data_IF_807161800261
#
_entry.id   IF_807161800261
#
_cell.length_a   1.000
_cell.length_b   1.000
_cell.length_c   1.000
_cell.angle_alpha   90.00
_cell.angle_beta   90.00
_cell.angle_gamma   90.00
#
_symmetry.space_group_name_H-M   'P 1'
#
loop_
_entity.id
_entity.type
_entity.pdbx_description
1 polymer ?
#
# COMPACT_ATOMS: atom_id res chain seq x y z
N UNK A 1 -23.45 24.04 19.82
CA UNK A 1 -22.81 22.89 20.42
C UNK A 1 -21.68 22.75 19.71
N UNK A 2 -20.28 22.76 20.52
CA UNK A 2 -19.16 23.74 19.98
C UNK A 2 -18.44 22.11 19.53
N UNK A 3 -17.80 22.91 17.87
CA UNK A 3 -17.14 21.32 17.63
C UNK A 3 -15.94 20.87 18.40
N UNK A 4 -16.20 19.55 18.45
CA UNK A 4 -15.24 18.70 19.41
C UNK A 4 -13.90 19.19 18.98
N UNK A 5 -13.17 19.54 19.40
CA UNK A 5 -11.57 19.84 18.74
C UNK A 5 -10.98 18.61 18.55
N UNK A 6 -11.18 18.28 17.03
CA UNK A 6 -10.73 17.02 16.47
C UNK A 6 -9.21 17.20 16.57
N UNK A 7 -8.57 15.91 17.30
CA UNK A 7 -7.45 15.82 17.82
C UNK A 7 -6.50 16.06 15.72
N UNK A 8 -5.58 16.69 15.78
CA UNK A 8 -4.90 16.74 15.09
C UNK A 8 -4.18 15.57 13.97
N UNK A 9 -4.26 14.64 14.55
CA UNK A 9 -3.80 13.09 14.53
C UNK A 9 -4.33 12.75 13.35
N UNK A 10 -4.22 12.35 12.09
CA UNK A 10 -4.10 11.49 11.00
C UNK A 10 -5.19 10.26 11.82
N UNK A 11 -6.05 9.56 11.30
CA UNK A 11 -7.13 8.72 11.54
C UNK A 11 -5.77 7.69 11.42
N UNK A 12 -5.31 6.98 10.35
CA UNK A 12 -4.01 5.98 10.38
C UNK A 12 -2.98 5.90 11.24
N UNK A 13 -2.97 6.90 11.93
CA UNK A 13 -2.01 7.11 13.48
C UNK A 13 -2.84 6.58 14.68
N UNK A 14 -3.81 7.42 14.96
CA UNK A 14 -4.99 7.07 15.69
C UNK A 14 -5.22 5.59 16.29
N UNK A 15 -5.29 5.08 14.75
CA UNK A 15 -6.32 3.63 14.79
C UNK A 15 -5.09 3.06 14.51
N UNK A 16 -4.22 2.80 14.49
CA UNK A 16 -2.55 2.09 14.45
C UNK A 16 -2.77 0.83 15.60
N UNK A 17 -2.86 -0.40 15.07
CA UNK A 17 -2.84 -1.35 16.25
C UNK A 17 -1.73 -1.12 17.12
N UNK A 18 -2.09 -1.19 18.76
CA UNK A 18 -0.78 -1.13 19.23
C UNK A 18 -0.47 -2.85 19.88
N UNK A 19 -1.18 -3.94 19.76
CA UNK A 19 -0.74 -4.92 20.11
C UNK A 19 -0.58 -5.75 18.21
N UNK A 20 0.08 -6.98 18.71
CA UNK A 20 0.02 -8.05 17.16
C UNK A 20 -0.99 -8.43 17.14
N UNK A 21 -1.93 -8.71 18.00
CA UNK A 21 -3.33 -9.23 18.32
C UNK A 21 -4.20 -8.40 17.32
N UNK A 22 -4.25 -7.10 17.34
CA UNK A 22 -4.69 -6.29 16.46
C UNK A 22 -4.84 -6.12 15.48
N UNK A 23 -3.25 -6.93 14.63
CA UNK A 23 -3.37 -6.43 13.71
C UNK A 23 -4.18 -7.56 12.38
N UNK A 24 -4.88 -6.74 12.16
CA UNK A 24 -6.46 -7.20 11.22
C UNK A 24 -5.51 -8.45 10.17
N UNK A 25 -6.54 -9.88 10.28
CA UNK A 25 -6.38 -10.79 9.02
C UNK A 25 -4.99 -11.17 8.66
N UNK A 26 -3.95 -11.36 9.22
CA UNK A 26 -2.52 -12.02 9.31
C UNK A 26 -2.04 -13.01 10.32
N UNK A 27 -2.87 -13.98 10.38
CA UNK A 27 -3.34 -14.71 11.60
C UNK A 27 -2.30 -15.95 11.22
N UNK A 28 -1.27 -16.33 9.84
CA UNK A 28 -0.51 -17.04 10.59
C UNK A 28 0.60 -16.24 10.42
N UNK A 29 1.09 -15.08 10.48
CA UNK A 29 1.92 -14.11 10.67
C UNK A 29 1.65 -13.65 12.13
N UNK A 30 0.87 -13.39 13.16
CA UNK A 30 0.51 -13.02 13.88
C UNK A 30 0.24 -14.34 15.12
N UNK A 31 0.13 -15.38 14.78
CA UNK A 31 0.36 -16.68 15.18
C UNK A 31 2.29 -17.36 15.43
N UNK A 32 2.66 -17.12 14.43
CA UNK A 32 4.02 -17.08 14.10
C UNK A 32 4.73 -16.09 15.09
N UNK A 33 4.16 -14.49 15.11
CA UNK A 33 4.96 -13.70 16.00
C UNK A 33 4.78 -13.86 17.70
N UNK A 34 3.39 -14.31 17.60
CA UNK A 34 3.11 -14.66 19.33
C UNK A 34 3.73 -15.85 20.13
N UNK A 35 4.06 -16.76 19.30
CA UNK A 35 4.98 -18.04 20.03
C UNK A 35 6.12 -16.84 20.08
N UNK A 36 6.64 -16.41 18.85
CA UNK A 36 8.08 -15.50 19.28
C UNK A 36 8.56 -14.88 20.22
N UNK A 37 7.38 -13.95 20.61
CA UNK A 37 6.93 -13.33 21.52
C UNK A 37 7.21 -14.08 23.18
N UNK A 38 6.60 -14.78 23.13
CA UNK A 38 6.58 -15.89 24.63
C UNK A 38 8.01 -16.42 24.58
N UNK A 39 8.48 -16.96 23.71
CA UNK A 39 10.10 -17.19 23.62
C UNK A 39 11.31 -16.59 24.19
N UNK A 40 10.70 -14.90 23.94
CA UNK A 40 11.58 -13.77 23.75
C UNK A 40 12.85 -14.01 22.79
N UNK A 41 13.10 -14.88 21.84
CA UNK A 41 14.04 -15.73 21.13
C UNK A 41 13.50 -15.08 19.70
N UNK A 42 13.81 -14.22 19.40
CA UNK A 42 13.14 -12.84 18.22
C UNK A 42 14.66 -13.55 17.01
N UNK A 43 14.67 -13.67 15.89
CA UNK A 43 15.46 -13.89 14.62
C UNK A 43 15.76 -12.52 14.46
N UNK A 44 15.90 -12.40 13.24
CA UNK A 44 15.89 -11.62 12.13
C UNK A 44 14.93 -11.56 11.25
N UNK A 45 13.64 -10.48 11.01
CA UNK A 45 12.72 -10.43 10.43
C UNK A 45 12.86 -9.71 8.89
N UNK A 46 12.07 -10.06 7.98
CA UNK A 46 11.17 -9.56 6.65
C UNK A 46 10.20 -9.65 6.30
N UNK A 47 9.85 -8.29 6.83
CA UNK A 47 7.65 -8.27 6.18
C UNK A 47 7.92 -7.66 4.86
N UNK A 48 7.18 -8.42 3.98
CA UNK A 48 7.17 -7.69 2.52
C UNK A 48 5.50 -8.43 2.29
N UNK A 49 5.23 -6.99 1.57
CA UNK A 49 4.20 -7.18 0.82
C UNK A 49 3.47 -5.80 0.42
N UNK A 50 2.03 -6.04 -0.10
CA UNK A 50 1.80 -4.55 -0.65
C UNK A 50 1.79 -3.48 0.50
N UNK A 51 1.48 -2.39 0.45
CA UNK A 51 1.39 -0.85 0.91
C UNK A 51 0.06 -1.09 1.60
N UNK A 52 -0.19 -0.46 2.70
CA UNK A 52 -1.25 -0.25 3.76
C UNK A 52 -1.75 -1.96 4.69
N UNK A 53 -0.92 -2.92 4.40
CA UNK A 53 -1.14 -4.46 4.89
C UNK A 53 -0.70 -4.54 6.29
N UNK A 54 -0.11 -3.49 7.00
CA UNK A 54 0.21 -3.33 8.51
C UNK A 54 1.74 -3.92 8.51
N UNK A 55 2.28 -4.10 7.90
CA UNK A 55 4.12 -4.49 7.75
C UNK A 55 4.91 -3.76 9.30
N UNK A 56 4.59 -1.93 8.92
CA UNK A 56 5.07 -1.04 10.14
C UNK A 56 4.71 -1.50 11.19
N UNK A 57 3.32 -0.99 11.18
CA UNK A 57 2.66 -1.17 12.34
C UNK A 57 2.90 -2.79 13.59
N UNK A 58 3.26 -3.86 12.77
CA UNK A 58 3.36 -5.08 13.29
C UNK A 58 4.95 -5.10 13.79
N UNK A 59 5.71 -4.71 13.01
CA UNK A 59 7.13 -4.91 13.59
C UNK A 59 7.32 -3.23 14.93
N UNK A 60 6.27 -2.45 14.73
CA UNK A 60 6.33 -1.70 16.13
C UNK A 60 5.58 -2.20 16.93
N UNK A 61 4.68 -2.60 16.87
CA UNK A 61 3.67 -3.63 18.07
C UNK A 61 4.38 -5.05 18.64
N UNK A 62 5.40 -5.86 17.50
CA UNK A 62 5.98 -6.47 18.71
C UNK A 62 7.42 -5.90 19.57
N UNK A 63 8.14 -4.64 18.66
CA UNK A 63 9.07 -3.80 19.78
C UNK A 63 8.52 -3.31 20.83
N UNK A 64 7.12 -2.72 20.90
CA UNK A 64 6.35 -2.29 22.14
C UNK A 64 6.26 -3.69 23.20
N UNK A 65 5.67 -4.81 22.31
CA UNK A 65 5.26 -5.43 23.44
C UNK A 65 6.58 -6.25 23.83
N UNK A 66 7.43 -6.44 23.34
CA UNK A 66 8.95 -6.92 23.71
C UNK A 66 9.65 -5.77 25.05
N UNK A 67 9.46 -4.51 24.74
CA UNK A 67 10.48 -3.56 25.21
C UNK A 67 9.17 -2.81 26.32
N UNK A 68 8.03 -2.76 26.47
CA UNK A 68 7.11 -1.73 26.73
C UNK A 68 7.89 -0.20 26.27
N UNK A 69 6.91 0.55 27.22
CA UNK A 69 6.99 2.18 26.86
C UNK A 69 8.06 2.80 27.18
N UNK A 70 8.67 2.10 27.83
CA UNK A 70 9.66 2.68 28.92
C UNK A 70 11.07 2.45 28.13
N UNK A 71 11.58 1.27 28.05
CA UNK A 71 12.71 0.99 27.54
C UNK A 71 12.39 0.68 25.80
N UNK A 72 11.30 0.78 24.96
CA UNK A 72 11.11 1.32 23.81
C UNK A 72 11.84 2.16 22.98
N UNK A 73 12.41 3.59 23.87
CA UNK A 73 13.08 4.66 23.23
C UNK A 73 14.42 4.46 23.28
N UNK A 74 14.95 3.52 24.28
CA UNK A 74 16.59 3.07 24.14
C UNK A 74 16.73 1.65 23.82
N UNK A 75 16.11 0.77 23.11
CA UNK A 75 16.22 -0.41 22.48
C UNK A 75 16.02 -0.83 21.25
N UNK A 76 15.32 0.76 20.77
CA UNK A 76 14.33 0.24 19.40
C UNK A 76 15.18 1.72 18.54
N UNK A 77 15.86 0.83 17.81
CA UNK A 77 16.20 2.40 16.22
C UNK A 77 15.30 2.10 15.09
N UNK A 78 14.14 3.34 14.90
CA UNK A 78 13.58 3.24 13.64
C UNK A 78 14.26 3.90 12.82
N UNK A 79 14.44 3.41 11.48
CA UNK A 79 14.97 4.03 10.64
C UNK A 79 14.44 3.98 9.02
N UNK A 80 13.88 5.13 8.36
CA UNK A 80 13.39 5.02 7.12
C UNK A 80 14.24 4.85 6.17
N UNK A 81 14.58 4.28 5.35
CA UNK A 81 15.94 3.84 4.31
C UNK A 81 15.43 4.56 3.41
N UNK A 82 14.47 5.43 2.99
CA UNK A 82 14.34 5.98 2.16
C UNK A 82 15.32 7.58 2.40
N UNK A 83 14.98 8.46 3.72
CA UNK A 83 15.87 9.29 3.53
C UNK A 83 17.36 9.00 4.08
N UNK A 84 17.67 8.11 4.75
CA UNK A 84 19.23 7.31 5.15
C UNK A 84 19.58 6.75 4.48
N UNK A 85 19.23 6.33 2.99
CA UNK A 85 19.92 5.73 1.81
C UNK A 85 21.53 5.78 2.04
N UNK A 86 22.10 6.56 2.63
CA UNK A 86 23.98 6.44 2.45
C UNK A 86 24.54 5.39 3.36
N UNK A 87 25.51 4.52 2.77
CA UNK A 87 26.13 3.72 3.16
C UNK A 87 26.85 4.17 4.48
N UNK A 88 27.00 5.55 4.63
CA UNK A 88 27.09 6.56 5.32
C UNK A 88 26.51 6.12 6.77
N UNK A 89 25.03 5.89 6.88
CA UNK A 89 24.12 5.92 8.01
C UNK A 89 24.08 4.60 8.45
N UNK A 90 24.60 3.63 7.47
CA UNK A 90 25.00 2.17 7.81
C UNK A 90 26.30 1.43 9.02
N UNK A 91 27.03 2.51 8.05
CA UNK A 91 28.59 2.51 8.34
C UNK A 91 28.42 2.79 10.07
N UNK A 92 27.95 4.03 10.33
CA UNK A 92 28.12 5.09 12.02
C UNK A 92 26.57 4.94 12.52
N UNK A 93 25.65 5.65 12.52
CA UNK A 93 24.45 5.44 13.38
C UNK A 93 23.93 3.59 13.22
N UNK A 94 23.76 3.28 12.45
CA UNK A 94 23.06 1.32 12.33
C UNK A 94 24.89 0.83 13.38
N UNK A 95 26.17 0.47 12.66
CA UNK A 95 27.18 0.10 13.36
C UNK A 95 27.27 0.51 15.17
N UNK A 96 27.13 2.15 15.11
CA UNK A 96 27.13 2.81 16.80
C UNK A 96 26.36 2.03 17.32
N UNK A 97 25.14 2.47 17.04
CA UNK A 97 23.17 1.70 17.94
C UNK A 97 23.73 0.24 17.91
N UNK A 98 24.48 -0.75 17.09
CA UNK A 98 24.30 -1.61 16.95
C UNK A 98 25.21 -3.06 18.00
N UNK A 99 26.42 -1.98 18.28
CA UNK A 99 27.63 -2.26 18.60
C UNK A 99 27.11 -1.58 20.63
N UNK A 100 26.50 -0.80 20.86
CA UNK A 100 26.58 -0.90 22.31
C UNK A 100 25.80 -2.04 22.99
N UNK A 101 26.13 -2.12 23.96
CA UNK A 101 26.14 -3.21 24.73
C UNK A 101 24.69 -2.86 25.61
N UNK A 102 23.78 -4.06 25.60
CA UNK A 102 23.04 -3.86 26.56
C UNK A 102 22.70 -4.13 27.86
N UNK A 103 22.38 -3.43 29.33
CA UNK A 103 22.15 -4.21 30.14
C UNK A 103 21.00 -5.32 30.57
N UNK A 104 21.65 -6.23 31.27
CA UNK A 104 20.56 -7.59 31.37
C UNK A 104 19.47 -6.90 32.74
N UNK A 105 19.41 -5.66 33.44
CA UNK A 105 19.60 -5.34 34.95
C UNK A 105 18.17 -4.47 35.31
N UNK A 106 16.95 -4.65 33.85
CA UNK A 106 15.66 -3.34 34.03
C UNK A 106 14.25 -4.62 33.33
N UNK A 107 14.16 -5.72 34.48
CA UNK A 107 13.25 -6.37 33.85
C UNK A 107 11.86 -5.57 34.61
N UNK A 108 11.30 -4.98 34.00
CA UNK A 108 9.76 -3.95 33.84
C UNK A 108 9.10 -4.95 34.57
N UNK A 109 8.01 -4.83 35.30
CA UNK A 109 6.51 -5.53 35.70
C UNK A 109 5.80 -6.10 34.32
N UNK A 110 5.86 -6.70 33.23
CA UNK A 110 5.20 -6.83 32.23
C UNK A 110 5.63 -7.37 30.94
N UNK A 111 6.59 -6.66 30.77
CA UNK A 111 7.31 -7.28 29.42
C UNK A 111 8.79 -8.12 29.77
N UNK A 112 8.63 -9.24 28.77
CA UNK A 112 9.81 -9.77 28.86
C UNK A 112 11.30 -9.45 28.59
N UNK A 113 10.97 -8.07 28.15
CA UNK A 113 12.56 -7.41 28.28
C UNK A 113 14.07 -7.94 27.84
N UNK A 114 13.95 -8.38 26.42
CA UNK A 114 15.26 -9.84 26.15
C UNK A 114 16.73 -8.50 25.86
N UNK A 115 17.51 -9.10 26.15
CA UNK A 115 18.88 -8.81 26.28
C UNK A 115 19.48 -8.35 24.97
N UNK A 116 18.71 -7.92 24.02
CA UNK A 116 18.98 -7.77 22.55
C UNK A 116 18.15 -6.43 21.87
N UNK A 117 18.60 -5.62 21.55
CA UNK A 117 18.06 -4.36 20.63
C UNK A 117 17.28 -4.71 19.06
N UNK A 118 16.32 -3.58 18.86
CA UNK A 118 15.65 -3.77 17.52
C UNK A 118 16.13 -2.87 16.81
N UNK A 119 16.69 -2.84 15.56
CA UNK A 119 16.81 -2.01 14.34
C UNK A 119 15.65 -2.57 13.30
N UNK A 120 14.74 -1.30 13.30
CA UNK A 120 13.89 -1.16 12.63
C UNK A 120 14.00 -0.68 11.50
N UNK A 121 14.45 -1.20 9.74
CA UNK A 121 14.42 -0.56 8.69
C UNK A 121 13.34 -0.82 7.69
N UNK A 122 13.10 0.20 7.75
CA UNK A 122 11.80 0.91 6.61
C UNK A 122 11.78 1.21 5.61
N UNK A 123 11.01 0.74 4.43
CA UNK A 123 11.43 0.83 2.95
C UNK A 123 12.73 0.45 2.59
N UNK A 124 13.22 -1.00 3.47
CA UNK A 124 14.46 -1.51 2.81
C UNK A 124 14.88 -1.65 1.29
N UNK A 125 13.75 -1.70 0.70
CA UNK A 125 13.66 -1.88 -1.00
C UNK A 125 14.49 -0.66 -1.50
N UNK A 126 14.10 0.64 -0.77
CA UNK A 126 14.95 1.89 -1.90
C UNK A 126 16.31 1.36 -0.97
N UNK A 127 16.89 1.29 -0.63
CA UNK A 127 18.01 0.82 -0.18
C UNK A 127 19.55 0.57 -1.11
N UNK A 128 20.40 1.18 -1.65
CA UNK A 128 21.74 0.97 -2.07
C UNK A 128 22.26 -0.63 -2.01
N UNK A 129 22.91 -1.64 -3.01
CA UNK A 129 22.93 -2.46 -2.41
C UNK A 129 24.29 -2.52 -1.53
N UNK A 130 25.07 -1.45 -1.86
CA UNK A 130 26.26 -1.29 -1.10
C UNK A 130 25.86 -1.11 0.66
N UNK A 131 25.22 -0.08 0.54
CA UNK A 131 24.31 -0.12 1.94
C UNK A 131 23.79 -1.64 2.38
N UNK A 132 23.25 -2.36 1.91
CA UNK A 132 22.75 -3.59 1.77
C UNK A 132 24.07 -4.32 2.53
N UNK A 133 25.03 -4.29 1.33
CA UNK A 133 26.20 -5.34 1.62
C UNK A 133 26.84 -5.01 3.15
N UNK A 134 26.73 -3.91 3.55
CA UNK A 134 27.35 -3.21 4.64
C UNK A 134 26.68 -3.51 5.68
N UNK A 135 25.46 -4.05 5.81
CA UNK A 135 24.58 -4.25 6.95
C UNK A 135 24.60 -5.97 7.11
N UNK A 136 24.91 -6.51 6.04
CA UNK A 136 25.14 -8.17 6.34
C UNK A 136 26.29 -8.57 7.29
N UNK A 137 27.35 -7.72 7.31
CA UNK A 137 28.67 -7.78 7.70
C UNK A 137 28.13 -7.25 9.65
N UNK A 138 27.63 -6.00 9.47
CA UNK A 138 26.93 -5.54 11.14
C UNK A 138 25.95 -6.56 11.37
N UNK A 139 24.53 -7.70 10.67
CA UNK A 139 23.91 -8.31 11.59
C UNK A 139 24.70 -9.50 11.96
N UNK A 140 25.75 -9.94 11.17
CA UNK A 140 26.64 -10.96 11.55
C UNK A 140 27.28 -11.05 12.83
N UNK A 141 28.20 -9.82 12.87
CA UNK A 141 28.49 -9.39 14.18
C UNK A 141 27.90 -9.24 15.40
N UNK A 142 26.50 -8.34 15.39
CA UNK A 142 25.83 -8.02 16.02
C UNK A 142 24.86 -8.62 16.36
N UNK A 143 24.51 -9.66 15.63
CA UNK A 143 23.58 -11.30 15.83
C UNK A 143 22.76 -11.50 17.29
N UNK A 144 23.62 -11.52 18.36
CA UNK A 144 24.26 -11.87 19.66
C UNK A 144 23.35 -10.46 20.55
N UNK A 145 23.55 -9.05 19.79
CA UNK A 145 23.06 -8.41 20.95
C UNK A 145 21.95 -7.26 20.25
N UNK A 146 22.08 -7.66 18.48
CA UNK A 146 20.97 -6.76 17.98
C UNK A 146 19.95 -7.36 16.85
N UNK A 147 18.82 -7.57 17.07
CA UNK A 147 17.73 -7.97 15.67
C UNK A 147 17.57 -6.75 14.76
N UNK A 148 17.40 -7.32 13.89
CA UNK A 148 16.63 -6.86 12.32
C UNK A 148 15.50 -6.70 11.83
N UNK A 149 14.62 -5.58 11.62
CA UNK A 149 13.47 -5.75 11.05
C UNK A 149 13.64 -5.04 10.06
N UNK A 150 13.19 -5.50 8.72
CA UNK A 150 13.62 -5.02 7.46
C UNK A 150 11.94 -5.12 6.69
N UNK A 151 11.47 -3.99 6.44
CA UNK A 151 10.18 -3.54 5.94
C UNK A 151 10.35 -3.45 4.46
N UNK A 152 9.61 -4.08 3.56
CA UNK A 152 9.87 -3.61 2.03
C UNK A 152 8.52 -3.89 1.37
N UNK A 153 7.78 -3.26 -0.04
CA UNK A 153 7.43 -4.21 -0.29
C UNK A 153 7.55 -4.81 -1.41
N UNK A 154 9.08 -4.98 -1.94
CA UNK A 154 9.59 -5.95 -2.96
C UNK A 154 10.97 -6.89 -2.73
N UNK A 155 10.83 -8.13 -2.40
CA UNK A 155 11.47 -8.94 -1.54
C UNK A 155 12.47 -8.84 -2.96
N UNK A 156 12.48 -9.10 -3.89
CA UNK A 156 12.80 -9.13 -5.06
C UNK A 156 14.37 -7.82 -5.30
N UNK A 157 13.75 -6.60 -4.14
CA UNK A 157 14.96 -5.98 -4.07
C UNK A 157 15.52 -5.78 -3.14
N UNK A 158 15.61 -6.90 -2.43
CA UNK A 158 16.98 -7.31 -1.05
C UNK A 158 17.45 -8.08 -1.77
N UNK A 159 18.74 -7.80 -0.95
CA UNK A 159 20.10 -9.04 -1.33
C UNK A 159 19.62 -10.35 -0.95
N UNK A 160 20.41 -11.86 -1.94
CA UNK A 160 19.81 -13.00 -1.05
C UNK A 160 20.46 -13.01 0.24
N UNK A 161 21.97 -12.60 0.78
CA UNK A 161 22.29 -12.36 1.81
C UNK A 161 21.98 -12.07 3.27
N UNK A 162 21.14 -11.10 2.92
CA UNK A 162 20.44 -10.44 3.90
C UNK A 162 19.21 -11.35 4.19
N UNK A 163 18.35 -11.32 2.93
CA UNK A 163 16.90 -12.13 3.22
C UNK A 163 16.94 -13.44 3.58
N UNK A 164 18.44 -14.63 3.18
CA UNK A 164 18.96 -15.60 3.87
C UNK A 164 18.68 -15.78 5.21
N UNK A 165 19.43 -14.75 6.29
CA UNK A 165 19.89 -14.60 7.31
C UNK A 165 18.10 -13.90 8.03
N UNK A 166 17.04 -13.18 7.13
CA UNK A 166 16.03 -13.40 8.42
C UNK A 166 14.85 -14.22 7.75
N UNK A 167 14.36 -13.99 8.62
CA UNK A 167 12.59 -15.39 8.65
C UNK A 167 11.68 -14.34 8.30
N UNK A 168 11.19 -14.70 6.56
CA UNK A 168 10.17 -14.08 6.15
C UNK A 168 8.76 -13.99 6.15
N UNK A 169 8.44 -13.08 6.31
CA UNK A 169 6.82 -12.82 6.87
C UNK A 169 6.07 -12.13 5.83
N UNK A 170 5.27 -12.79 4.76
CA UNK A 170 4.28 -12.50 3.81
C UNK A 170 3.13 -11.71 4.28
N UNK A 171 2.86 -10.45 3.99
CA UNK A 171 1.68 -9.95 3.87
C UNK A 171 1.01 -10.10 3.03
N UNK A 172 -0.24 -10.10 2.84
CA UNK A 172 -1.38 -10.46 2.03
C UNK A 172 -2.21 -9.35 1.89
N UNK A 173 -2.68 -8.57 0.69
CA UNK A 173 -3.89 -7.63 0.85
C UNK A 173 -4.57 -8.41 1.58
N UNK A 174 -5.88 -7.35 2.00
CA UNK A 174 -6.65 -7.30 3.53
C UNK A 174 -7.65 -7.48 2.69
N UNK A 175 -8.74 -9.09 2.69
CA UNK A 175 -9.45 -8.77 2.44
C UNK A 175 -11.14 -7.76 2.41
N UNK A 176 -11.74 -7.85 2.07
CA UNK A 176 -13.08 -7.14 1.72
C UNK A 176 -13.38 -6.96 3.25
N UNK A 177 -13.71 -8.50 3.46
CA UNK A 177 -14.78 -8.74 4.72
C UNK A 177 -13.99 -7.70 6.12
N UNK A 178 -12.61 -7.81 6.39
CA UNK A 178 -11.68 -7.39 7.03
C UNK A 178 -11.59 -5.55 7.15
N UNK A 179 -11.38 -5.76 6.11
CA UNK A 179 -11.49 -4.15 5.94
C UNK A 179 -12.63 -3.05 6.32
N UNK A 180 -13.78 -3.97 5.74
CA UNK A 180 -14.99 -3.48 6.07
C UNK A 180 -15.15 -3.68 7.61
N UNK A 181 -14.69 -4.73 8.58
CA UNK A 181 -14.89 -5.13 9.66
C UNK A 181 -13.84 -4.08 10.51
N UNK A 182 -12.81 -3.45 10.25
CA UNK A 182 -12.04 -2.18 10.74
C UNK A 182 -12.84 -1.12 10.53
N UNK A 183 -12.96 -0.92 9.01
CA UNK A 183 -13.64 0.53 8.83
C UNK A 183 -14.90 0.91 9.52
N UNK A 184 -16.12 0.08 9.93
CA UNK A 184 -17.13 0.16 10.66
C UNK A 184 -16.32 0.01 12.09
N UNK A 185 -15.42 -0.46 12.52
CA UNK A 185 -15.07 -0.16 14.02
C UNK A 185 -14.68 1.48 14.20
N UNK A 186 -14.16 2.18 12.72
CA UNK A 186 -13.95 3.39 13.18
C UNK A 186 -15.18 4.34 12.62
N UNK A 187 -16.00 3.77 12.01
CA UNK A 187 -16.79 4.61 12.14
C UNK A 187 -17.46 5.06 13.31
N UNK A 188 -18.18 3.92 14.17
CA UNK A 188 -18.88 3.46 15.35
C UNK A 188 -17.62 4.77 16.67
N UNK A 189 -16.42 5.11 16.36
CA UNK A 189 -16.12 5.47 17.26
C UNK A 189 -15.53 6.82 16.89
N UNK A 190 -15.98 7.05 15.52
CA UNK A 190 -15.94 8.93 15.35
C UNK A 190 -17.95 9.23 14.91
N UNK A 191 -18.39 8.65 15.51
CA UNK A 191 -20.01 8.75 14.87
C UNK A 191 -20.48 8.65 13.28
N UNK A 192 -19.94 7.75 12.45
CA UNK A 192 -20.45 8.34 10.77
C UNK A 192 -21.41 7.05 10.63
N UNK A 193 -21.94 7.57 9.95
CA UNK A 193 -23.12 6.58 9.19
C UNK A 193 -22.38 6.78 7.62
N UNK A 194 -22.36 5.40 7.04
CA UNK A 194 -21.62 4.89 5.84
C UNK A 194 -22.92 3.58 5.29
N UNK A 195 -23.04 4.16 4.13
CA UNK A 195 -24.47 3.21 3.33
C UNK A 195 -23.64 1.85 3.00
N UNK A 196 -24.03 0.17 3.39
CA UNK A 196 -23.62 -0.84 2.38
C UNK A 196 -23.11 -0.50 1.02
N UNK A 197 -23.52 0.22 0.60
CA UNK A 197 -22.58 0.66 -0.98
C UNK A 197 -21.52 1.23 -0.56
N UNK A 198 -21.49 2.36 -0.10
CA UNK A 198 -20.52 3.07 0.35
C UNK A 198 -18.99 2.01 0.92
N UNK A 199 -19.62 1.66 1.76
CA UNK A 199 -18.66 0.33 2.42
C UNK A 199 -17.96 -0.41 1.26
N UNK A 200 -18.62 -0.91 0.29
CA UNK A 200 -18.31 -1.91 -0.82
C UNK A 200 -17.33 -0.79 -1.44
N UNK A 201 -17.98 0.43 -2.27
CA UNK A 201 -17.27 1.10 -2.79
C UNK A 201 -16.07 1.44 -2.19
N UNK A 202 -15.54 1.54 -1.33
CA UNK A 202 -14.53 2.16 -0.01
C UNK A 202 -13.20 0.86 -0.17
N UNK A 203 -14.10 -0.39 -0.55
CA UNK A 203 -13.66 -1.78 -0.34
C UNK A 203 -12.42 -1.44 -1.70
N UNK A 204 -13.53 -1.65 -2.76
CA UNK A 204 -12.54 -1.93 -4.32
C UNK A 204 -12.33 -0.71 -4.09
N UNK A 205 -12.19 0.59 -4.15
CA UNK A 205 -11.34 1.59 -4.38
C UNK A 205 -9.93 1.55 -3.42
N UNK A 206 -9.74 0.91 -2.36
CA UNK A 206 -8.79 0.82 -1.50
C UNK A 206 -7.86 -0.22 -2.02
N UNK A 207 -8.44 -1.44 -2.72
CA UNK A 207 -7.25 -2.67 -3.40
C UNK A 207 -6.86 -3.07 -2.55
N UNK A 208 -7.43 -3.23 -0.94
CA UNK A 208 -7.03 -4.34 -0.11
C UNK A 208 -5.61 -3.06 0.90
N UNK A 209 -5.67 -1.96 0.91
CA UNK A 209 -4.71 -1.40 1.45
C UNK A 209 -5.34 -0.06 2.64
N UNK A 210 -5.29 -0.54 3.87
CA UNK A 210 -6.38 -0.08 4.69
C UNK A 210 -6.11 1.23 5.42
N UNK A 211 -4.47 1.58 4.90
CA UNK A 211 -4.21 3.34 4.77
C UNK A 211 -4.80 4.36 4.05
N UNK A 212 -4.75 3.56 3.01
CA UNK A 212 -5.72 4.28 1.99
C UNK A 212 -7.16 4.31 2.45
N UNK A 213 -7.90 3.60 2.32
CA UNK A 213 -8.98 3.15 3.29
C UNK A 213 -9.46 3.95 4.21
N UNK A 214 -8.87 4.52 5.48
CA UNK A 214 -8.81 5.13 6.23
C UNK A 214 -8.58 6.29 6.04
N UNK A 215 -7.63 6.87 5.29
CA UNK A 215 -7.35 8.10 4.54
C UNK A 215 -9.08 9.02 3.96
N UNK A 216 -9.41 8.47 2.93
CA UNK A 216 -10.39 8.46 2.26
C UNK A 216 -11.62 8.63 2.70
N UNK A 217 -11.48 8.33 3.99
CA UNK A 217 -12.81 8.04 4.95
C UNK A 217 -12.40 9.35 6.01
N UNK A 218 -11.49 9.70 6.02
CA UNK A 218 -11.26 10.84 7.18
C UNK A 218 -11.37 12.13 6.18
N UNK A 219 -10.73 12.64 4.93
CA UNK A 219 -11.24 13.16 3.85
C UNK A 219 -12.12 13.26 3.80
N UNK A 220 -13.22 12.31 3.48
CA UNK A 220 -14.15 12.48 2.83
C UNK A 220 -15.80 12.64 4.27
N UNK A 221 -15.14 12.44 5.62
CA UNK A 221 -16.36 13.26 6.46
C UNK A 221 -15.61 14.50 6.90
N UNK A 222 -14.28 15.15 6.37
CA UNK A 222 -14.06 16.56 6.81
C UNK A 222 -14.59 17.35 5.71
N UNK A 223 -14.73 16.65 4.62
CA UNK A 223 -15.66 17.43 3.34
C UNK A 223 -17.17 17.63 3.37
N UNK A 224 -17.60 16.24 3.50
CA UNK A 224 -19.20 16.73 3.31
C UNK A 224 -19.60 16.05 4.92
N UNK A 225 -19.58 15.72 5.67
CA UNK A 225 -19.34 15.93 7.26
C UNK A 225 -19.66 13.83 7.81
N UNK A 226 -20.96 13.74 8.50
CA UNK A 226 -20.78 12.57 9.27
C UNK A 226 -21.57 11.45 8.25
N UNK A 227 -22.22 11.71 7.08
CA UNK A 227 -23.40 11.27 5.84
C UNK A 227 -22.29 10.77 4.86
N UNK A 228 -21.98 10.08 4.71
CA UNK A 228 -21.07 9.75 3.30
C UNK A 228 -21.52 8.92 2.60
N UNK A 229 -21.60 9.03 1.16
CA UNK A 229 -22.06 8.33 -0.07
C UNK A 229 -21.11 8.20 -1.04
N UNK A 230 -21.20 6.52 -1.67
CA UNK A 230 -20.66 6.23 -2.68
C UNK A 230 -20.06 7.20 -3.50
N UNK A 231 -21.01 8.29 -3.79
CA UNK A 231 -20.38 9.38 -5.11
C UNK A 231 -19.33 10.16 -4.06
N UNK A 232 -19.69 10.62 -2.98
CA UNK A 232 -18.46 11.42 -2.28
C UNK A 232 -17.29 10.67 -1.84
N UNK A 233 -16.97 9.66 -1.92
CA UNK A 233 -16.01 8.78 -1.60
C UNK A 233 -15.03 8.23 -2.92
N UNK A 234 -16.05 8.14 -4.52
CA UNK A 234 -15.56 8.16 -5.91
C UNK A 234 -14.45 9.75 -5.89
N UNK A 235 -15.64 10.87 -5.54
CA UNK A 235 -14.87 12.47 -5.99
C UNK A 235 -13.31 12.31 -5.24
N UNK A 236 -13.27 11.92 -3.72
CA UNK A 236 -12.51 12.08 -2.72
C UNK A 236 -11.12 11.21 -3.52
N UNK A 237 -11.36 10.20 -4.02
CA UNK A 237 -10.55 8.84 -4.64
C UNK A 237 -9.62 9.77 -5.41
N UNK A 238 -9.94 9.99 -6.48
CA UNK A 238 -9.70 10.54 -7.60
C UNK A 238 -9.90 9.79 -8.51
N UNK A 239 -11.05 8.58 -8.40
CA UNK A 239 -11.15 7.57 -8.64
C UNK A 239 -12.44 8.13 -10.73
N UNK A 240 -12.03 8.11 -11.52
CA UNK A 240 -13.24 8.52 -12.60
C UNK A 240 -14.40 7.65 -12.28
N UNK A 241 -15.65 8.46 -12.37
CA UNK A 241 -16.51 7.49 -12.35
C UNK A 241 -16.77 6.45 -13.63
N UNK A 242 -17.36 5.49 -13.03
CA UNK A 242 -17.66 4.45 -14.29
C UNK A 242 -18.19 4.78 -15.68
N UNK A 243 -19.57 5.74 -15.64
CA UNK A 243 -19.83 6.40 -16.78
C UNK A 243 -19.63 6.64 -17.52
N UNK A 244 -18.21 7.54 -17.63
CA UNK A 244 -17.08 8.55 -18.19
C UNK A 244 -16.69 7.76 -19.08
N UNK A 245 -16.19 6.47 -18.39
CA UNK A 245 -15.09 5.39 -18.80
C UNK A 245 -16.11 4.62 -19.84
N UNK A 246 -17.33 4.39 -19.61
CA UNK A 246 -18.39 3.67 -20.58
C UNK A 246 -18.67 4.46 -21.58
N UNK A 247 -18.83 6.01 -21.37
CA UNK A 247 -19.39 6.07 -22.54
C UNK A 247 -17.70 6.80 -23.66
N UNK A 248 -16.53 7.00 -23.06
CA UNK A 248 -15.49 6.50 -24.10
C UNK A 248 -15.46 4.95 -24.23
N UNK A 249 -15.55 3.97 -24.25
CA UNK A 249 -15.89 2.58 -24.29
C UNK A 249 -16.56 2.73 -25.34
N UNK A 250 -18.11 3.29 -24.99
CA UNK A 250 -19.32 3.14 -26.06
C UNK A 250 -18.74 3.96 -27.38
N UNK A 251 -18.01 5.05 -26.94
CA UNK A 251 -17.51 6.14 -28.81
C UNK A 251 -16.67 5.17 -29.06
N UNK A 252 -15.76 4.36 -28.30
CA UNK A 252 -14.87 3.24 -29.06
C UNK A 252 -15.47 2.44 -29.70
N UNK A 253 -16.73 2.11 -30.11
CA UNK A 253 -17.64 0.80 -30.12
C UNK A 253 -18.01 1.37 -31.42
N UNK A 254 -18.81 2.55 -31.40
CA UNK A 254 -19.01 3.22 -32.38
C UNK A 254 -19.09 3.61 -33.52
N UNK A 255 -17.19 3.36 -33.76
CA UNK A 255 -16.26 3.42 -34.82
C UNK A 255 -16.09 5.00 -35.33
N UNK A 256 -16.68 5.89 -34.78
CA UNK A 256 -16.55 7.49 -35.22
C UNK A 256 -15.43 8.04 -34.17
N UNK A 257 -14.51 8.11 -34.81
CA UNK A 257 -13.67 9.00 -34.45
C UNK A 257 -13.70 10.37 -33.89
N UNK A 258 -14.93 11.10 -34.45
CA UNK A 258 -14.87 12.39 -33.91
C UNK A 258 -15.80 12.45 -32.71
N UNK A 259 -16.68 11.21 -32.36
CA UNK A 259 -17.25 10.92 -31.37
C UNK A 259 -16.35 10.72 -30.06
N UNK A 260 -15.06 9.79 -30.24
CA UNK A 260 -14.45 9.14 -29.51
C UNK A 260 -13.13 10.77 -29.16
N UNK A 261 -13.18 11.34 -29.68
CA UNK A 261 -12.39 12.53 -29.48
C UNK A 261 -13.04 13.59 -29.23
N UNK A 262 -14.37 13.80 -29.10
CA UNK A 262 -15.46 14.48 -28.29
C UNK A 262 -15.35 14.09 -26.86
N UNK A 263 -15.09 12.82 -26.89
CA UNK A 263 -15.33 12.10 -25.08
C UNK A 263 -14.03 12.32 -24.58
N UNK A 264 -12.82 12.06 -25.71
CA UNK A 264 -11.28 12.32 -24.84
C UNK A 264 -11.27 13.63 -24.41
N UNK A 265 -11.67 14.62 -25.75
CA UNK A 265 -11.64 16.45 -25.08
C UNK A 265 -11.96 16.40 -24.11
N UNK A 266 -13.42 16.15 -23.77
CA UNK A 266 -14.20 16.24 -22.34
C UNK A 266 -13.41 15.99 -20.59
N UNK A 267 -13.11 14.19 -21.22
CA UNK A 267 -11.87 14.23 -20.06
C UNK A 267 -11.04 14.81 -19.61
N UNK A 268 -9.84 15.53 -20.90
CA UNK A 268 -9.22 16.26 -20.34
C UNK A 268 -9.45 17.76 -19.90
N UNK A 269 -11.07 17.60 -20.27
CA UNK A 269 -11.42 19.39 -19.82
C UNK A 269 -12.05 19.30 -18.05
N UNK A 270 -12.71 18.01 -17.98
CA UNK A 270 -12.72 17.69 -16.51
C UNK A 270 -11.38 17.03 -15.68
N UNK A 271 -9.87 17.23 -16.55
CA UNK A 271 -9.10 16.95 -15.65
C UNK A 271 -8.95 15.87 -15.09
N UNK A 272 -9.39 15.00 -15.18
CA UNK A 272 -8.92 13.46 -14.83
C UNK A 272 -7.65 12.82 -15.44
N UNK A 273 -6.71 12.28 -14.33
CA UNK A 273 -5.65 11.71 -15.25
C UNK A 273 -5.70 10.83 -16.22
N UNK A 274 -4.92 10.42 -16.86
CA UNK A 274 -5.27 9.50 -18.00
C UNK A 274 -4.85 8.05 -17.70
N UNK A 275 -3.40 8.39 -17.09
CA UNK A 275 -3.28 7.15 -16.12
C UNK A 275 -4.15 6.15 -15.64
N UNK A 276 -5.29 6.92 -14.85
CA UNK A 276 -6.44 6.62 -14.26
C UNK A 276 -7.88 5.93 -15.27
N UNK A 277 -7.69 6.46 -16.19
CA UNK A 277 -8.51 6.43 -17.35
C UNK A 277 -7.93 4.83 -18.01
N UNK A 278 -6.86 4.90 -18.30
CA UNK A 278 -6.47 3.37 -19.27
C UNK A 278 -6.25 2.39 -18.33
N UNK A 279 -6.47 2.44 -16.47
CA UNK A 279 -6.26 1.11 -15.69
C UNK A 279 -7.64 1.08 -15.45
N UNK A 280 -8.70 1.74 -15.86
CA UNK A 280 -10.18 1.32 -15.65
C UNK A 280 -10.82 1.08 -17.05
N UNK A 281 -10.37 1.31 -18.15
CA UNK A 281 -10.96 1.09 -19.55
C UNK A 281 -9.82 -0.33 -19.68
N UNK A 282 -8.46 -0.60 -19.29
CA UNK A 282 -8.38 -1.84 -18.83
C UNK A 282 -9.01 -3.09 -18.46
N UNK A 283 -9.73 -2.80 -17.13
CA UNK A 283 -10.33 -3.65 -16.29
C UNK A 283 -11.59 -3.85 -16.99
N UNK A 284 -12.69 -2.87 -17.91
CA UNK A 284 -13.54 -2.90 -18.36
C UNK A 284 -12.96 -4.03 -19.80
N UNK A 285 -11.93 -3.94 -20.44
CA UNK A 285 -11.75 -4.47 -21.52
C UNK A 285 -11.39 -6.09 -21.05
N UNK A 286 -10.99 -6.23 -20.37
CA UNK A 286 -10.31 -7.82 -19.77
C UNK A 286 -11.81 -8.49 -19.14
N UNK A 287 -12.99 -7.97 -18.38
CA UNK A 287 -13.97 -8.55 -18.03
C UNK A 287 -15.70 -8.66 -19.13
N UNK A 288 -14.95 -7.65 -20.29
CA UNK A 288 -16.03 -7.74 -21.33
C UNK A 288 -16.01 -9.24 -22.04
N UNK A 289 -16.75 -10.22 -21.56
CA UNK A 289 -17.08 -11.22 -22.06
C UNK A 289 -17.68 -11.52 -23.56
N UNK A 290 -18.94 -10.60 -24.01
CA UNK A 290 -19.80 -10.95 -25.06
C UNK A 290 -19.35 -10.48 -26.58
N UNK A 291 -18.33 -9.38 -26.13
CA UNK A 291 -18.52 -8.19 -27.38
C UNK A 291 -16.99 -8.74 -28.05
N UNK A 292 -16.40 -9.25 -27.64
CA UNK A 292 -14.87 -8.62 -28.02
C UNK A 292 -13.99 -10.24 -28.20
N UNK A 293 -13.51 -10.31 -29.09
CA UNK A 293 -12.62 -11.66 -29.60
C UNK A 293 -11.15 -11.51 -28.67
N UNK A 294 -10.86 -13.08 -28.26
CA UNK A 294 -9.33 -12.76 -27.73
C UNK A 294 -8.65 -12.00 -28.20
N UNK A 295 -8.55 -11.72 -29.40
CA UNK A 295 -7.40 -11.31 -30.33
C UNK A 295 -7.52 -9.92 -30.56
N UNK A 296 -9.16 -9.20 -30.50
CA UNK A 296 -9.18 -7.87 -29.85
C UNK A 296 -8.81 -7.45 -28.87
N UNK A 297 -9.11 -8.08 -27.73
CA UNK A 297 -8.55 -7.96 -26.08
C UNK A 297 -7.40 -7.89 -26.37
N UNK A 298 -6.41 -8.75 -27.14
CA UNK A 298 -4.95 -8.69 -26.92
C UNK A 298 -4.21 -7.66 -27.64
N UNK A 299 -4.91 -7.02 -28.71
CA UNK A 299 -4.63 -5.65 -29.52
C UNK A 299 -4.89 -4.58 -28.87
N UNK A 300 -6.05 -4.20 -27.95
CA UNK A 300 -6.40 -3.76 -26.98
C UNK A 300 -5.46 -3.48 -25.58
N UNK A 301 -5.07 -4.42 -24.96
CA UNK A 301 -4.42 -4.10 -23.76
C UNK A 301 -2.92 -4.35 -24.22
N UNK A 302 -2.34 -4.52 -25.63
CA UNK A 302 -1.11 -4.20 -25.77
C UNK A 302 -1.01 -2.53 -26.00
N UNK A 303 -1.52 -1.91 -26.81
CA UNK A 303 -2.00 -0.73 -26.85
C UNK A 303 -1.99 0.18 -25.40
N UNK A 304 -2.95 -0.53 -24.41
CA UNK A 304 -2.88 0.41 -23.40
C UNK A 304 -1.73 0.26 -22.35
N UNK A 305 -1.25 -0.86 -22.37
CA UNK A 305 0.48 -1.26 -22.01
C UNK A 305 1.48 -0.39 -22.48
N UNK A 306 1.49 -0.04 -23.82
CA UNK A 306 2.43 1.29 -24.68
C UNK A 306 2.22 2.00 -24.12
N UNK A 307 1.14 2.76 -24.03
CA UNK A 307 0.36 4.53 -23.62
C UNK A 307 0.95 4.20 -22.24
N UNK A 308 0.20 3.39 -21.54
CA UNK A 308 0.69 3.56 -19.67
C UNK A 308 2.25 3.69 -19.82
N UNK A 309 3.41 3.03 -20.53
CA UNK A 309 4.38 3.26 -20.45
C UNK A 309 5.15 4.87 -21.07
N UNK A 310 4.16 4.75 -21.98
CA UNK A 310 4.63 6.36 -22.75
C UNK A 310 3.65 7.67 -21.57
N UNK A 311 3.24 7.46 -20.98
CA UNK A 311 2.88 8.42 -19.55
C UNK A 311 3.27 8.35 -18.29
N UNK A 312 4.19 6.91 -18.18
CA UNK A 312 5.18 7.35 -17.05
C UNK A 312 6.25 8.19 -17.49
N UNK A 313 6.80 7.92 -19.16
CA UNK A 313 8.10 8.18 -19.64
C UNK A 313 7.77 10.11 -19.48
N UNK A 314 6.60 10.57 -19.70
CA UNK A 314 5.97 11.84 -19.48
C UNK A 314 5.86 12.43 -20.48
N UNK A 315 4.96 11.94 -21.63
CA UNK A 315 4.18 12.32 -22.83
C UNK A 315 2.74 12.67 -22.46
N UNK A 316 2.65 13.41 -23.59
CA UNK A 316 1.00 14.36 -23.62
C UNK A 316 0.15 13.11 -23.16
N UNK A 317 -0.53 13.52 -22.19
CA UNK A 317 -1.75 12.70 -21.80
C UNK A 317 -3.23 13.12 -23.15
N UNK A 318 -3.35 14.06 -23.66
CA UNK A 318 -4.70 14.03 -24.75
C UNK A 318 -4.13 13.36 -25.89
N UNK A 319 -2.79 13.44 -26.49
CA UNK A 319 -2.20 12.18 -27.39
C UNK A 319 -2.30 11.27 -27.57
N UNK A 320 -1.86 10.52 -25.95
CA UNK A 320 -2.00 9.19 -25.68
C UNK A 320 -3.31 8.58 -25.51
N UNK A 321 -3.93 9.59 -24.92
CA UNK A 321 -6.05 8.73 -25.05
C UNK A 321 -6.21 8.88 -26.03
N UNK A 322 -6.34 10.02 -26.79
CA UNK A 322 -6.38 9.82 -28.51
C UNK A 322 -5.86 8.47 -29.36
N UNK A 323 -4.44 8.43 -29.11
CA UNK A 323 -3.86 6.89 -29.64
C UNK A 323 -4.95 5.91 -29.19
N UNK A 324 -4.98 5.71 -27.75
CA UNK A 324 -5.38 4.25 -27.32
C UNK A 324 -7.37 4.12 -27.98
N UNK A 325 -7.40 5.47 -27.93
CA UNK A 325 -9.13 5.44 -28.72
C UNK A 325 -9.18 4.93 -30.26
N UNK A 326 -8.27 5.69 -31.06
CA UNK A 326 -7.82 5.36 -32.03
C UNK A 326 -7.88 4.33 -32.50
N UNK A 327 -6.49 3.12 -31.74
CA UNK A 327 -6.31 1.40 -31.96
C UNK A 327 -7.32 1.08 -31.52
N UNK A 328 -7.77 1.44 -30.21
CA UNK A 328 -9.28 0.77 -30.27
C UNK A 328 -10.28 0.34 -31.09
N UNK A 329 -10.97 1.71 -31.70
CA UNK A 329 -11.71 1.58 -32.47
C UNK A 329 -11.55 0.65 -33.89
N UNK A 330 -9.95 1.06 -34.10
CA UNK A 330 -8.87 0.18 -35.27
C UNK A 330 -9.10 -1.53 -34.90
N UNK A 331 -9.09 -2.16 -33.75
CA UNK A 331 -9.72 -3.20 -33.18
C UNK A 331 -10.58 -3.59 -33.18
N UNK A 332 -11.86 -2.88 -32.63
CA UNK A 332 -13.08 -3.51 -33.05
C UNK A 332 -13.79 -3.28 -34.35
N UNK A 333 -13.49 -2.27 -35.31
CA UNK A 333 -13.89 -2.32 -36.26
C UNK A 333 -13.25 -3.44 -37.32
N UNK A 334 -12.52 -4.02 -37.02
CA UNK A 334 -11.67 -5.64 -37.95
C UNK A 334 -13.00 -6.64 -37.68
N UNK A 335 -14.21 -6.72 -37.01
CA UNK A 335 -14.70 -7.73 -37.32
C UNK A 335 -15.92 -7.51 -38.07
N UNK A 336 -15.76 -6.01 -38.77
CA UNK A 336 -16.54 -5.62 -39.33
C UNK A 336 -16.12 -6.02 -41.21
N UNK A 337 -15.12 -6.82 -41.45
CA UNK A 337 -14.38 -7.25 -42.66
C UNK A 337 -14.43 -8.71 -42.51
N UNK A 338 -14.58 -9.48 -41.94
CA UNK A 338 -14.61 -10.82 -41.61
C UNK A 338 -16.08 -11.73 -41.72
N UNK A 339 -17.35 -10.62 -42.21
CA UNK A 339 -18.27 -11.24 -42.52
C UNK A 339 -19.08 -10.93 -43.68
#
# INVERSE_FOLDING_TARGET
>A
MAPVLQSSQPWVEKYRPKQVKDVAHQEEVVRVLTNTLQTADCPHMLFYGPPGTGKTTTALAIAHQLFGPELYKSRVLELNASDDRGINVVRTKIKDFAAVAVGSNHRQSGYPCPSFKIIILDEADSMTEDAQNALRRTMETYSKVTRFFFICNYISRIIEPLASRCAKFRFKPLSEEVMSNRILHICNEEGLSLDGEALSTLSSISQGDLRRAITYLQSATRLFGSTITSTDLLNVSGVVPLEVVNKLFTACKSGDFDIANKEVDNIVAEGYPASQIINQLFDIVAEADSDITDMQKAKICKCLAETDKRLVDGADEYLQLLDVASSTICALSEMAQDF
#
